data_IF_596739061936
#
_entry.id   IF_596739061936
#
_cell.length_a   1.000
_cell.length_b   1.000
_cell.length_c   1.000
_cell.angle_alpha   90.00
_cell.angle_beta   90.00
_cell.angle_gamma   90.00
#
_symmetry.space_group_name_H-M   'P 1'
#
loop_
_entity.id
_entity.type
_entity.pdbx_description
1 polymer ?
#
# COMPACT_ATOMS: atom_id res chain seq x y z
N UNK A 1 9.72 -3.23 -27.47
CA UNK A 1 9.68 -4.98 -28.17
C UNK A 1 8.43 -5.84 -27.71
N UNK A 2 7.43 -5.74 -28.19
CA UNK A 2 6.54 -6.80 -27.97
C UNK A 2 6.74 -7.92 -28.86
N UNK A 3 6.94 -9.18 -28.45
CA UNK A 3 6.75 -10.51 -28.72
C UNK A 3 5.63 -11.44 -28.16
N UNK A 4 4.94 -11.62 -28.79
CA UNK A 4 3.62 -12.66 -28.87
C UNK A 4 4.22 -13.48 -29.72
N UNK A 5 3.93 -15.02 -28.31
CA UNK A 5 4.36 -16.47 -28.82
C UNK A 5 3.57 -17.19 -28.93
N UNK A 6 2.49 -17.93 -29.67
CA UNK A 6 1.71 -18.94 -30.01
C UNK A 6 2.24 -20.00 -29.27
N UNK A 7 1.40 -20.95 -28.50
CA UNK A 7 1.86 -22.28 -27.85
C UNK A 7 1.21 -22.94 -29.11
N UNK A 8 2.23 -23.95 -29.61
CA UNK A 8 1.68 -25.41 -30.19
C UNK A 8 2.97 -26.19 -30.24
N UNK A 9 2.40 -27.53 -29.78
CA UNK A 9 3.10 -28.58 -29.50
C UNK A 9 3.94 -29.04 -28.54
N UNK A 10 3.35 -29.52 -27.48
CA UNK A 10 4.08 -31.20 -26.83
C UNK A 10 2.79 -32.40 -26.48
N UNK A 11 3.28 -33.26 -26.49
CA UNK A 11 2.36 -34.71 -26.00
C UNK A 11 2.18 -35.31 -24.90
N UNK A 12 1.15 -35.84 -24.68
CA UNK A 12 0.33 -36.09 -23.25
C UNK A 12 1.39 -37.39 -22.66
N UNK A 13 1.16 -37.52 -21.12
CA UNK A 13 1.33 -38.50 -20.07
C UNK A 13 0.60 -38.15 -18.84
N UNK A 14 -0.68 -38.97 -18.53
CA UNK A 14 -0.71 -39.74 -17.32
C UNK A 14 -0.40 -38.77 -16.08
N UNK A 15 -1.65 -38.15 -16.03
CA UNK A 15 -2.62 -38.16 -14.30
C UNK A 15 -1.91 -39.33 -13.14
N UNK A 16 -1.30 -38.15 -11.92
CA UNK A 16 -1.10 -38.63 -10.61
C UNK A 16 -1.57 -37.20 -10.19
N UNK A 17 -3.34 -37.03 -9.34
CA UNK A 17 -3.53 -36.15 -8.87
C UNK A 17 -2.83 -35.79 -7.49
N UNK A 18 -2.66 -34.57 -6.66
CA UNK A 18 -3.05 -34.10 -5.60
C UNK A 18 -3.10 -32.43 -5.76
N UNK A 19 -4.43 -31.52 -5.77
CA UNK A 19 -5.05 -30.77 -6.40
C UNK A 19 -4.76 -29.47 -5.12
N UNK A 20 -3.96 -28.85 -5.41
CA UNK A 20 -4.04 -27.32 -4.52
C UNK A 20 -4.03 -26.43 -5.89
N UNK A 21 -4.90 -25.87 -5.20
CA UNK A 21 -5.29 -24.55 -6.10
C UNK A 21 -4.06 -23.44 -6.44
N UNK A 22 -3.94 -23.37 -7.82
CA UNK A 22 -3.70 -21.55 -8.09
C UNK A 22 -3.87 -20.81 -7.70
N UNK A 23 -3.85 -19.36 -6.47
CA UNK A 23 -4.71 -18.54 -6.69
C UNK A 23 -4.23 -17.45 -7.82
N UNK A 24 -5.13 -18.10 -8.48
CA UNK A 24 -5.50 -17.11 -9.78
C UNK A 24 -5.83 -15.52 -9.49
N UNK A 25 -5.56 -14.30 -9.94
CA UNK A 25 -6.29 -13.03 -9.69
C UNK A 25 -7.47 -13.20 -10.78
N UNK A 26 -8.29 -13.37 -10.66
CA UNK A 26 -9.70 -13.51 -11.11
C UNK A 26 -10.24 -12.12 -11.23
N UNK A 27 -9.69 -11.72 -12.47
CA UNK A 27 -10.95 -10.52 -12.57
C UNK A 27 -12.05 -10.89 -13.23
N UNK A 28 -12.71 -10.68 -12.29
CA UNK A 28 -14.13 -11.64 -12.38
C UNK A 28 -14.99 -9.44 -12.70
N UNK A 29 -14.98 -9.62 -13.89
CA UNK A 29 -15.70 -9.07 -14.88
C UNK A 29 -17.26 -8.76 -14.25
N UNK A 30 -18.04 -8.72 -13.02
CA UNK A 30 -19.35 -8.34 -12.86
C UNK A 30 -19.90 -8.25 -14.28
N UNK A 31 -20.74 -8.54 -14.89
CA UNK A 31 -21.36 -8.38 -15.85
C UNK A 31 -22.48 -7.43 -15.48
N UNK A 32 -22.54 -6.11 -15.46
CA UNK A 32 -23.36 -5.31 -15.32
C UNK A 32 -24.88 -5.69 -16.01
N UNK A 33 -25.86 -5.96 -14.75
CA UNK A 33 -27.06 -6.45 -15.20
C UNK A 33 -27.79 -5.24 -15.19
N UNK A 34 -27.90 -4.68 -15.90
CA UNK A 34 -28.72 -2.85 -16.28
C UNK A 34 -29.10 -3.34 -18.11
N UNK A 35 -30.87 -3.36 -18.01
CA UNK A 35 -31.14 -3.71 -19.34
C UNK A 35 -31.25 -1.84 -20.27
N UNK A 36 -30.38 -1.84 -21.10
CA UNK A 36 -29.96 -1.33 -22.13
C UNK A 36 -30.15 0.19 -21.62
N UNK A 37 -28.59 0.20 -20.57
CA UNK A 37 -28.16 1.59 -20.75
C UNK A 37 -27.06 1.76 -21.88
N UNK A 38 -27.06 2.60 -22.41
CA UNK A 38 -26.31 3.36 -23.56
C UNK A 38 -24.58 3.27 -23.03
N UNK A 39 -23.77 2.58 -23.74
CA UNK A 39 -22.35 2.45 -23.28
C UNK A 39 -21.83 3.57 -23.23
N UNK A 40 -21.08 3.95 -21.90
CA UNK A 40 -20.27 5.26 -21.38
C UNK A 40 -19.30 5.74 -22.69
N UNK A 41 -19.14 6.98 -22.78
CA UNK A 41 -18.30 7.82 -23.93
C UNK A 41 -16.35 8.11 -22.96
N UNK A 42 -16.86 8.26 -21.53
CA UNK A 42 -15.62 8.01 -20.80
C UNK A 42 -15.56 6.52 -20.15
N UNK A 43 -14.23 6.14 -20.05
CA UNK A 43 -14.04 4.87 -19.67
C UNK A 43 -12.61 5.59 -18.36
N UNK A 44 -13.36 4.75 -16.82
CA UNK A 44 -12.04 4.46 -16.36
C UNK A 44 -11.07 3.68 -16.10
N UNK A 45 -9.90 4.21 -16.04
CA UNK A 45 -8.92 3.35 -15.63
C UNK A 45 -8.66 3.41 -14.59
N UNK A 46 -7.72 2.21 -13.24
CA UNK A 46 -7.12 2.62 -12.04
C UNK A 46 -6.44 1.76 -12.05
N UNK A 47 -5.04 2.78 -11.48
CA UNK A 47 -3.93 1.63 -11.49
C UNK A 47 -3.40 2.21 -10.28
N UNK A 48 -2.43 0.99 -9.54
CA UNK A 48 -2.19 1.47 -8.19
C UNK A 48 -0.79 1.66 -8.50
N UNK A 49 -0.23 2.97 -8.28
CA UNK A 49 1.33 3.42 -8.03
C UNK A 49 2.32 2.56 -7.95
N UNK A 50 2.37 1.38 -8.64
CA UNK A 50 4.34 0.72 -8.25
C UNK A 50 5.21 1.97 -8.09
N UNK A 51 5.73 1.37 -6.76
CA UNK A 51 7.42 1.21 -6.49
C UNK A 51 8.17 1.24 -6.84
N UNK A 52 9.48 1.69 -7.66
CA UNK A 52 10.27 0.69 -8.41
C UNK A 52 11.13 0.22 -7.33
N UNK A 53 12.01 -0.79 -7.76
CA UNK A 53 12.36 -1.28 -6.42
C UNK A 53 13.80 -1.88 -7.42
N UNK A 54 15.59 -1.95 -6.87
CA UNK A 54 16.94 -1.64 -7.64
C UNK A 54 16.74 -3.49 -7.79
N UNK A 55 17.40 -4.02 -9.05
CA UNK A 55 17.55 -5.52 -9.39
C UNK A 55 18.64 -5.74 -8.60
N UNK A 56 18.33 -6.59 -7.69
CA UNK A 56 19.46 -7.17 -6.69
C UNK A 56 20.43 -8.32 -8.20
N UNK A 57 21.41 -7.31 -8.70
CA UNK A 57 22.10 -8.25 -9.35
C UNK A 57 23.35 -9.62 -8.46
N UNK A 58 23.42 -10.49 -8.76
CA UNK A 58 24.75 -11.09 -8.30
C UNK A 58 25.77 -11.25 -8.94
N UNK A 59 27.30 -10.83 -8.32
CA UNK A 59 28.15 -10.85 -9.23
C UNK A 59 28.23 -12.07 -9.79
N UNK A 60 28.53 -12.31 -10.86
CA UNK A 60 29.36 -13.39 -11.69
C UNK A 60 30.73 -13.53 -11.00
N UNK A 61 31.26 -14.88 -11.24
CA UNK A 61 32.51 -15.35 -10.82
C UNK A 61 33.87 -14.19 -11.14
N UNK A 62 34.37 -13.04 -10.41
CA UNK A 62 34.93 -12.23 -10.57
C UNK A 62 36.43 -12.79 -11.74
N UNK A 63 36.12 -11.68 -12.70
CA UNK A 63 37.06 -11.91 -14.13
C UNK A 63 38.59 -12.31 -13.47
N UNK A 64 39.58 -12.94 -13.85
CA UNK A 64 40.68 -14.05 -14.01
C UNK A 64 40.52 -14.84 -13.21
N UNK A 65 39.43 -14.69 -11.96
CA UNK A 65 39.53 -16.55 -11.17
C UNK A 65 39.53 -17.59 -11.99
N UNK A 66 40.84 -18.65 -11.80
CA UNK A 66 40.96 -19.78 -12.26
C UNK A 66 39.81 -20.66 -12.43
N UNK A 67 39.67 -21.29 -13.12
CA UNK A 67 38.25 -22.14 -13.34
C UNK A 67 38.68 -23.34 -12.38
N UNK A 68 39.80 -23.62 -11.67
CA UNK A 68 40.17 -25.03 -11.14
C UNK A 68 40.27 -24.53 -9.66
N UNK A 69 39.38 -23.46 -9.04
CA UNK A 69 39.17 -23.01 -7.88
C UNK A 69 37.93 -23.39 -7.52
N UNK A 70 36.90 -23.94 -6.47
CA UNK A 70 35.73 -23.93 -6.31
C UNK A 70 34.74 -22.50 -6.35
N UNK A 71 33.92 -22.52 -6.81
CA UNK A 71 33.25 -21.67 -6.91
C UNK A 71 32.75 -21.07 -5.27
N UNK A 72 32.71 -19.55 -4.77
CA UNK A 72 32.59 -19.36 -4.03
C UNK A 72 30.93 -19.25 -3.47
N UNK A 73 30.63 -19.87 -2.49
CA UNK A 73 29.27 -19.81 -2.43
C UNK A 73 28.95 -18.57 -2.94
N UNK A 74 27.93 -18.88 -4.07
CA UNK A 74 26.90 -17.02 -4.05
C UNK A 74 25.93 -17.62 -2.86
N UNK A 75 25.40 -16.16 -2.61
CA UNK A 75 24.09 -15.90 -1.50
C UNK A 75 22.88 -16.50 -2.01
N UNK A 76 22.68 -16.76 -3.01
CA UNK A 76 21.44 -17.85 -3.77
C UNK A 76 21.87 -19.42 -3.69
N UNK A 77 23.03 -19.49 -2.74
CA UNK A 77 23.31 -21.27 -2.49
C UNK A 77 23.35 -21.82 -0.86
N UNK A 78 22.79 -22.66 -0.71
CA UNK A 78 22.36 -23.07 0.32
C UNK A 78 23.09 -23.49 1.43
N UNK A 79 24.57 -23.45 1.08
CA UNK A 79 25.76 -23.18 1.78
C UNK A 79 26.44 -21.96 2.32
N UNK A 80 25.60 -20.90 1.89
CA UNK A 80 25.84 -19.11 2.40
C UNK A 80 25.12 -18.75 3.89
N UNK A 81 26.22 -18.91 4.84
CA UNK A 81 25.98 -19.08 6.21
C UNK A 81 26.20 -17.19 6.57
N UNK A 82 25.03 -16.76 6.47
CA UNK A 82 24.60 -15.46 6.39
C UNK A 82 24.72 -14.99 7.98
N UNK A 83 25.63 -15.14 8.89
CA UNK A 83 25.67 -14.81 10.24
C UNK A 83 25.61 -13.42 10.58
N UNK A 84 26.48 -12.57 10.31
CA UNK A 84 26.59 -10.67 10.16
C UNK A 84 26.79 -9.93 9.43
N UNK A 85 26.69 -10.60 7.82
CA UNK A 85 27.07 -9.19 6.85
C UNK A 85 26.09 -9.12 5.14
N UNK A 86 25.30 -8.50 5.68
CA UNK A 86 24.19 -8.26 4.16
C UNK A 86 25.15 -8.33 3.11
N UNK A 87 26.22 -7.49 3.46
CA UNK A 87 27.14 -7.54 2.09
C UNK A 87 28.58 -7.67 2.08
N UNK A 88 29.19 -8.85 1.99
CA UNK A 88 30.55 -9.20 2.11
C UNK A 88 31.79 -8.84 1.30
N UNK A 89 30.72 -8.43 0.12
CA UNK A 89 32.17 -7.55 -1.01
C UNK A 89 31.39 -6.66 -1.99
N UNK A 90 32.10 -5.57 -1.98
CA UNK A 90 31.28 -4.61 -2.50
C UNK A 90 31.30 -4.42 -4.25
N UNK A 91 29.82 -5.19 -4.04
CA UNK A 91 29.53 -4.84 -5.67
C UNK A 91 28.76 -3.73 -5.98
N UNK A 92 28.63 -3.46 -7.53
CA UNK A 92 28.04 -1.99 -7.94
C UNK A 92 26.32 -2.28 -7.81
N UNK A 93 25.88 -1.64 -7.47
CA UNK A 93 24.35 -1.69 -7.83
C UNK A 93 24.15 -1.11 -8.87
N UNK A 94 23.58 -2.27 -9.51
CA UNK A 94 22.95 -1.73 -10.66
C UNK A 94 21.91 -0.47 -10.76
N UNK A 95 21.75 0.08 -11.65
CA UNK A 95 21.36 1.51 -12.13
C UNK A 95 19.87 0.66 -12.39
N UNK A 96 19.73 -0.18 -12.49
CA UNK A 96 18.40 -0.62 -13.14
C UNK A 96 17.66 -1.21 -12.14
N UNK A 97 16.47 -0.16 -12.18
CA UNK A 97 14.97 -0.34 -11.40
C UNK A 97 13.93 -1.19 -11.72
N UNK A 98 13.52 -2.09 -11.36
CA UNK A 98 12.36 -3.12 -11.98
C UNK A 98 11.29 -2.42 -11.39
N UNK A 99 9.96 -2.53 -12.26
CA UNK A 99 8.24 -2.32 -11.42
C UNK A 99 7.81 -3.59 -11.51
N UNK A 100 7.15 -3.61 -10.11
CA UNK A 100 6.84 -4.92 -9.40
C UNK A 100 5.87 -5.61 -10.74
N UNK A 101 6.40 -6.69 -10.90
CA UNK A 101 5.49 -7.72 -11.99
C UNK A 101 3.73 -7.77 -11.75
N UNK A 102 3.65 -7.36 -10.62
CA UNK A 102 2.28 -7.47 -10.03
C UNK A 102 2.00 -6.38 -9.22
N UNK A 103 0.68 -6.22 -8.57
CA UNK A 103 0.22 -5.47 -7.82
C UNK A 103 0.40 -5.31 -6.72
N UNK A 104 1.07 -6.30 -6.01
CA UNK A 104 1.79 -6.52 -4.74
C UNK A 104 0.90 -6.56 -3.78
N UNK A 105 1.25 -7.11 -2.86
CA UNK A 105 0.66 -7.01 -1.29
C UNK A 105 0.06 -5.47 -0.85
N UNK A 106 -0.50 -5.27 -0.07
CA UNK A 106 -1.12 -4.06 0.84
C UNK A 106 -0.40 -4.03 1.94
N UNK A 107 -0.46 -3.46 2.68
CA UNK A 107 0.10 -3.59 4.29
C UNK A 107 0.16 -2.32 5.16
N UNK A 108 -0.36 -2.80 6.35
CA UNK A 108 -1.29 -2.04 7.24
C UNK A 108 0.30 -0.87 7.73
N UNK A 109 -0.06 0.49 7.59
CA UNK A 109 0.78 1.59 7.88
C UNK A 109 1.82 2.08 6.44
N UNK A 110 1.53 1.83 5.53
CA UNK A 110 1.58 1.80 4.06
C UNK A 110 0.67 3.14 3.66
N UNK A 111 1.00 3.80 2.86
CA UNK A 111 0.52 4.88 2.03
C UNK A 111 0.14 3.58 0.77
N UNK A 112 -1.53 3.36 0.41
CA UNK A 112 -1.66 3.13 -0.46
C UNK A 112 -2.21 4.25 -1.63
N UNK A 113 -1.40 4.47 -2.90
CA UNK A 113 -1.44 5.16 -3.97
C UNK A 113 -2.36 4.34 -5.40
N UNK A 114 -2.80 5.54 -5.66
CA UNK A 114 -3.37 5.05 -6.87
C UNK A 114 -3.82 5.78 -8.06
N UNK A 115 -3.24 6.07 -9.48
CA UNK A 115 -3.84 6.70 -10.33
C UNK A 115 -5.25 6.92 -11.07
N UNK A 116 -6.31 7.56 -10.95
CA UNK A 116 -7.38 7.55 -11.55
C UNK A 116 -7.56 8.18 -12.62
N UNK A 117 -7.70 7.46 -13.81
CA UNK A 117 -8.07 8.18 -15.17
C UNK A 117 -9.36 8.07 -16.08
N UNK A 118 -10.01 9.04 -15.93
CA UNK A 118 -11.43 9.31 -16.80
C UNK A 118 -10.96 9.56 -18.25
N UNK A 119 -10.79 8.46 -19.14
CA UNK A 119 -10.25 8.94 -20.56
C UNK A 119 -11.47 8.89 -21.51
N UNK A 120 -11.20 9.90 -22.37
CA UNK A 120 -12.64 9.78 -23.41
C UNK A 120 -12.05 9.46 -24.81
N UNK A 121 -12.89 8.54 -24.64
CA UNK A 121 -11.93 7.50 -25.56
C UNK A 121 -12.79 7.64 -26.99
N UNK A 122 -11.84 8.12 -27.92
CA UNK A 122 -12.16 8.25 -29.52
C UNK A 122 -13.08 7.29 -29.87
N UNK A 123 -14.46 7.80 -30.10
CA UNK A 123 -15.30 6.55 -30.64
C UNK A 123 -14.92 6.20 -32.28
N UNK A 124 -14.86 5.31 -32.59
CA UNK A 124 -14.29 4.55 -33.82
C UNK A 124 -14.95 5.24 -34.76
N UNK A 125 -14.32 6.29 -35.59
CA UNK A 125 -15.20 6.74 -36.41
C UNK A 125 -15.29 6.05 -38.01
N UNK A 126 -14.50 4.99 -38.01
CA UNK A 126 -14.81 3.77 -39.14
C UNK A 126 -16.21 4.01 -39.37
N UNK A 127 -16.68 4.51 -40.73
CA UNK A 127 -17.76 4.61 -41.29
C UNK A 127 -18.34 3.06 -41.55
N UNK A 128 -19.60 2.42 -41.50
CA UNK A 128 -19.98 1.24 -41.57
C UNK A 128 -19.88 0.77 -42.95
N UNK A 129 -18.55 -0.01 -43.22
CA UNK A 129 -18.14 -0.64 -44.27
C UNK A 129 -19.18 -1.90 -44.72
N UNK A 130 -19.69 -1.56 -45.89
CA UNK A 130 -20.50 -2.81 -46.57
C UNK A 130 -20.06 -4.27 -47.09
N UNK A 131 -20.36 -5.13 -47.21
CA UNK A 131 -19.59 -5.96 -47.53
C UNK A 131 -19.24 -5.69 -48.95
N UNK A 132 -17.98 -5.49 -49.36
CA UNK A 132 -17.13 -4.68 -50.08
C UNK A 132 -16.09 -3.81 -49.97
N UNK A 133 -15.84 -3.14 -48.81
CA UNK A 133 -15.16 -2.52 -48.65
C UNK A 133 -15.57 -1.14 -49.51
N UNK A 134 -16.27 -0.72 -49.65
CA UNK A 134 -17.13 0.82 -49.84
C UNK A 134 -18.20 1.37 -48.74
N UNK A 135 -18.07 2.50 -48.64
CA UNK A 135 -18.75 3.52 -47.67
C UNK A 135 -20.11 2.98 -47.45
N UNK A 136 -21.21 2.80 -46.47
CA UNK A 136 -22.35 2.65 -47.05
C UNK A 136 -23.43 4.24 -47.61
N UNK A 137 -23.29 4.65 -48.37
CA UNK A 137 -24.04 5.77 -48.93
C UNK A 137 -25.62 6.24 -47.79
N UNK A 138 -25.55 6.75 -47.63
CA UNK A 138 -26.49 6.87 -46.54
C UNK A 138 -26.16 6.81 -44.77
N UNK A 139 -24.84 6.21 -44.27
CA UNK A 139 -24.82 6.71 -43.11
C UNK A 139 -24.37 7.88 -42.95
N UNK A 140 -25.45 8.64 -42.18
CA UNK A 140 -24.77 9.47 -41.39
C UNK A 140 -23.82 10.10 -40.83
N UNK A 141 -23.22 11.12 -41.19
CA UNK A 141 -22.04 11.44 -40.61
C UNK A 141 -22.32 11.00 -38.74
N UNK A 142 -20.96 10.57 -38.54
CA UNK A 142 -20.58 10.39 -37.00
C UNK A 142 -21.42 11.39 -36.13
N UNK A 143 -22.88 11.30 -35.52
CA UNK A 143 -22.82 12.69 -34.24
C UNK A 143 -21.76 12.40 -33.36
N UNK A 144 -20.73 13.79 -33.48
CA UNK A 144 -19.95 14.29 -32.31
C UNK A 144 -20.43 14.43 -31.12
N UNK A 145 -19.60 13.47 -30.52
CA UNK A 145 -20.46 14.05 -28.90
C UNK A 145 -18.92 15.18 -28.40
N UNK A 146 -19.48 15.78 -27.55
CA UNK A 146 -18.94 16.64 -26.79
C UNK A 146 -18.97 16.39 -25.78
N UNK A 147 -17.72 15.60 -24.78
CA UNK A 147 -17.69 15.67 -23.03
C UNK A 147 -17.19 16.77 -22.45
N UNK A 148 -18.07 16.98 -21.48
CA UNK A 148 -18.07 18.39 -20.45
C UNK A 148 -18.06 17.96 -18.84
N UNK A 149 -17.57 18.64 -18.60
CA UNK A 149 -17.92 18.99 -17.05
C UNK A 149 -17.47 17.25 -16.25
N UNK A 150 -16.35 16.56 -16.99
CA UNK A 150 -16.05 15.50 -16.02
C UNK A 150 -15.33 15.61 -14.65
N UNK A 151 -15.88 14.56 -13.73
CA UNK A 151 -15.26 14.69 -12.39
C UNK A 151 -15.19 13.66 -11.83
N UNK A 152 -14.01 13.48 -10.77
CA UNK A 152 -14.13 12.27 -10.38
C UNK A 152 -13.93 12.26 -8.77
N UNK A 153 -14.79 11.31 -8.34
CA UNK A 153 -14.81 11.17 -6.97
C UNK A 153 -14.70 10.20 -6.70
N UNK A 154 -13.51 10.12 -5.23
CA UNK A 154 -12.97 8.42 -4.67
C UNK A 154 -13.71 8.42 -3.25
N UNK A 155 -14.02 7.18 -2.92
CA UNK A 155 -14.34 7.45 -1.33
C UNK A 155 -13.49 5.66 -0.74
N UNK A 156 -13.24 5.76 0.27
CA UNK A 156 -12.47 4.15 1.12
C UNK A 156 -13.38 3.68 1.72
N UNK A 157 -13.94 2.24 1.70
CA UNK A 157 -14.20 1.62 2.74
C UNK A 157 -13.35 0.80 3.50
N UNK A 158 -13.04 1.20 4.86
CA UNK A 158 -12.42 0.32 5.25
C UNK A 158 -13.04 -0.92 6.32
N UNK A 159 -12.38 -1.66 6.86
CA UNK A 159 -12.58 -3.12 7.20
C UNK A 159 -13.11 -2.58 8.66
N UNK A 160 -14.83 -3.01 9.39
CA UNK A 160 -15.28 -2.03 10.21
C UNK A 160 -15.36 -1.28 10.63
N UNK A 161 -15.74 -0.09 9.34
CA UNK A 161 -16.44 1.11 9.23
C UNK A 161 -17.58 1.00 8.91
N UNK A 162 -18.94 1.40 9.95
CA UNK A 162 -20.14 1.72 9.48
C UNK A 162 -19.96 3.52 8.63
N UNK A 163 -18.87 3.95 7.92
CA UNK A 163 -19.34 4.93 7.18
C UNK A 163 -18.20 5.06 5.91
N UNK A 164 -17.99 5.42 5.15
CA UNK A 164 -17.32 5.51 4.03
C UNK A 164 -16.81 7.06 3.76
N UNK A 165 -15.56 7.20 3.73
CA UNK A 165 -14.31 8.29 4.00
C UNK A 165 -14.12 8.76 2.53
N UNK A 166 -15.07 9.88 2.08
CA UNK A 166 -14.22 10.54 0.78
C UNK A 166 -12.96 11.04 0.72
N UNK A 167 -12.19 10.74 -0.21
CA UNK A 167 -11.01 10.93 -0.49
C UNK A 167 -10.61 12.01 -1.04
N UNK A 168 -9.64 13.20 -0.87
CA UNK A 168 -9.31 13.81 -1.39
C UNK A 168 -8.35 13.82 -2.43
N UNK A 169 -8.50 14.41 -3.58
CA UNK A 169 -7.69 13.94 -5.18
C UNK A 169 -6.84 14.95 -5.32
N UNK A 170 -5.61 14.63 -5.57
CA UNK A 170 -4.45 15.52 -6.25
C UNK A 170 -4.20 15.37 -8.08
N UNK A 171 -3.96 16.29 -8.58
CA UNK A 171 -3.61 17.83 -7.78
C UNK A 171 -5.28 18.16 -7.59
N UNK A 172 -5.13 19.00 -6.40
CA UNK A 172 -6.27 19.88 -5.86
C UNK A 172 -7.33 19.90 -7.42
N UNK A 173 -8.80 20.63 -7.37
CA UNK A 173 -9.02 21.59 -8.27
C UNK A 173 -8.65 22.71 -8.61
N UNK A 174 -8.21 22.70 -9.64
CA UNK A 174 -7.48 24.05 -9.64
C UNK A 174 -8.55 25.32 -9.35
N UNK A 175 -9.98 25.39 -9.28
CA UNK A 175 -11.19 26.21 -8.57
C UNK A 175 -11.91 25.43 -7.47
N UNK A 176 -12.05 25.76 -6.75
CA UNK A 176 -13.32 25.88 -5.68
C UNK A 176 -14.69 25.95 -6.61
N UNK A 177 -14.83 26.36 -8.12
CA UNK A 177 -15.51 25.87 -8.79
C UNK A 177 -16.23 24.35 -8.85
N UNK A 178 -17.66 24.66 -8.69
CA UNK A 178 -18.23 23.24 -9.14
C UNK A 178 -18.39 23.32 -10.88
N UNK A 179 -17.41 23.36 -11.24
CA UNK A 179 -16.73 23.22 -13.18
C UNK A 179 -15.78 21.80 -12.91
N UNK A 180 -16.35 20.65 -13.68
CA UNK A 180 -15.65 19.83 -13.80
C UNK A 180 -14.58 20.05 -15.45
N UNK A 181 -14.02 19.34 -15.81
CA UNK A 181 -12.97 19.31 -16.66
C UNK A 181 -13.87 18.85 -18.56
N UNK A 182 -13.67 19.57 -19.25
CA UNK A 182 -14.23 19.12 -20.50
C UNK A 182 -12.53 18.64 -21.41
N UNK A 183 -12.98 16.91 -21.68
CA UNK A 183 -11.59 16.62 -22.64
C UNK A 183 -12.19 16.40 -23.78
N UNK A 184 -11.56 16.77 -24.98
CA UNK A 184 -11.40 16.31 -26.04
C UNK A 184 -11.15 14.87 -26.54
N UNK A 185 -11.76 14.33 -27.88
CA UNK A 185 -11.44 12.71 -27.61
C UNK A 185 -9.81 12.55 -27.66
N UNK A 186 -9.60 11.37 -26.87
CA UNK A 186 -8.59 11.29 -26.30
C UNK A 186 -7.98 11.72 -25.18
N UNK A 187 -8.45 12.70 -24.54
CA UNK A 187 -7.79 13.14 -23.61
C UNK A 187 -8.44 12.71 -22.25
N UNK A 188 -7.32 13.01 -21.55
CA UNK A 188 -7.90 11.89 -20.25
C UNK A 188 -7.78 13.17 -18.97
N UNK A 189 -8.70 12.60 -17.78
CA UNK A 189 -8.48 13.36 -16.54
C UNK A 189 -8.08 12.52 -15.71
N UNK A 190 -6.77 13.08 -15.25
CA UNK A 190 -6.06 12.15 -14.38
C UNK A 190 -6.05 12.52 -12.87
N UNK A 191 -6.45 11.71 -11.71
CA UNK A 191 -6.34 12.61 -10.30
C UNK A 191 -5.25 10.87 -9.79
N UNK A 192 -4.96 11.77 -8.59
CA UNK A 192 -4.16 10.11 -7.59
C UNK A 192 -4.75 10.44 -6.50
N UNK A 193 -5.22 9.18 -5.51
CA UNK A 193 -5.84 8.48 -4.53
C UNK A 193 -3.99 8.94 -3.79
N UNK A 194 -4.17 9.05 -2.21
CA UNK A 194 -3.57 8.48 -1.11
C UNK A 194 -4.18 8.28 0.04
N UNK A 195 -3.65 7.11 0.32
CA UNK A 195 -4.56 6.95 1.66
C UNK A 195 -4.05 5.85 2.50
N UNK A 196 -3.83 6.15 3.72
CA UNK A 196 -3.13 5.65 4.90
C UNK A 196 -3.76 4.36 5.06
N UNK A 197 -3.40 3.07 5.06
CA UNK A 197 -3.84 1.92 5.33
C UNK A 197 -3.48 1.80 7.08
N UNK A 198 -4.75 1.63 7.90
CA UNK A 198 -4.89 1.56 9.39
C UNK A 198 -5.12 -0.11 9.95
N UNK A 199 -5.94 -0.49 8.81
CA UNK A 199 -6.33 -1.65 9.58
C UNK A 199 -6.54 -2.75 8.81
N UNK A 200 -6.55 -4.03 8.97
CA UNK A 200 -6.38 -5.48 8.72
C UNK A 200 -7.68 -5.24 7.97
N UNK A 201 -7.73 -6.54 6.30
CA UNK A 201 -8.88 -7.01 5.86
C UNK A 201 -8.75 -6.48 4.60
N UNK A 202 -10.67 -6.60 4.84
CA UNK A 202 -11.17 -5.76 3.06
C UNK A 202 -11.34 -4.62 3.22
N UNK A 203 -10.21 -3.63 2.02
CA UNK A 203 -10.99 -2.59 1.94
C UNK A 203 -11.23 -2.66 0.01
N UNK A 204 -12.63 -1.50 0.26
CA UNK A 204 -12.97 -0.87 -1.44
C UNK A 204 -12.70 0.36 -1.43
N UNK A 205 -11.86 0.57 -2.79
CA UNK A 205 -11.97 2.12 -3.13
C UNK A 205 -13.14 2.02 -3.95
N UNK A 206 -13.97 3.15 -4.00
CA UNK A 206 -15.22 3.54 -4.62
C UNK A 206 -15.31 4.65 -5.42
N UNK A 207 -15.12 4.47 -6.73
CA UNK A 207 -14.78 5.43 -7.52
C UNK A 207 -16.15 6.44 -8.44
N UNK A 208 -16.73 7.29 -8.65
CA UNK A 208 -17.76 7.98 -9.25
C UNK A 208 -17.32 8.85 -9.96
N UNK A 209 -17.49 8.53 -11.88
CA UNK A 209 -17.01 9.89 -12.31
C UNK A 209 -18.45 10.19 -13.18
N UNK A 210 -18.63 11.21 -12.69
CA UNK A 210 -19.69 11.79 -13.66
C UNK A 210 -19.14 13.01 -14.84
N UNK A 211 -19.85 13.11 -15.65
CA UNK A 211 -19.89 13.89 -16.65
C UNK A 211 -20.76 14.61 -17.48
N UNK A 212 -20.99 15.38 -18.55
CA UNK A 212 -22.12 15.94 -19.24
C UNK A 212 -21.46 16.18 -21.33
N UNK A 213 -22.78 14.40 -21.21
CA UNK A 213 -22.90 14.38 -22.57
C UNK A 213 -23.35 15.11 -23.93
N UNK A 214 -22.72 15.75 -24.36
CA UNK A 214 -23.51 16.85 -25.21
C UNK A 214 -23.48 16.52 -26.93
N UNK A 215 -25.25 16.34 -27.07
CA UNK A 215 -24.89 16.72 -29.23
C UNK A 215 -25.14 17.37 -29.67
N UNK A 216 -25.37 17.46 -31.00
CA UNK A 216 -25.75 18.78 -31.59
C UNK A 216 -27.28 19.20 -31.12
N UNK A 217 -27.85 18.47 -30.88
CA UNK A 217 -29.46 18.88 -30.58
C UNK A 217 -29.95 18.64 -28.63
N UNK A 218 -29.25 18.24 -28.32
CA UNK A 218 -29.47 17.81 -26.46
C UNK A 218 -28.10 17.15 -25.79
N UNK A 219 -28.09 17.15 -24.60
CA UNK A 219 -26.96 16.98 -23.86
C UNK A 219 -27.52 16.37 -22.56
N UNK A 220 -27.22 15.23 -22.12
CA UNK A 220 -27.11 14.80 -20.74
C UNK A 220 -26.32 14.55 -19.68
N UNK A 221 -26.66 14.85 -18.31
CA UNK A 221 -25.55 14.09 -16.87
C UNK A 221 -25.42 12.53 -17.44
N UNK A 222 -24.39 12.33 -17.06
CA UNK A 222 -24.01 10.78 -17.35
C UNK A 222 -23.22 10.31 -16.41
N UNK A 223 -23.64 9.40 -15.05
CA UNK A 223 -22.93 9.06 -14.04
C UNK A 223 -22.45 7.55 -13.83
N UNK A 224 -21.44 7.14 -13.68
CA UNK A 224 -21.11 6.00 -13.50
C UNK A 224 -20.10 5.46 -11.89
N UNK A 225 -20.33 4.45 -11.12
CA UNK A 225 -19.25 4.29 -10.14
C UNK A 225 -19.11 2.50 -10.50
N UNK A 226 -17.38 2.43 -10.17
CA UNK A 226 -17.09 1.41 -10.26
C UNK A 226 -16.40 0.89 -8.04
N UNK A 227 -16.26 -0.06 -8.34
CA UNK A 227 -15.51 -0.44 -6.94
C UNK A 227 -14.61 -1.71 -7.23
N UNK A 228 -13.27 -1.20 -6.39
CA UNK A 228 -12.16 -2.06 -6.68
C UNK A 228 -12.08 -2.28 -4.98
N UNK A 229 -11.96 -3.78 -5.23
CA UNK A 229 -11.62 -4.38 -3.75
C UNK A 229 -10.26 -4.97 -3.17
N UNK A 230 -9.33 -4.55 -2.66
CA UNK A 230 -7.84 -4.66 -2.02
C UNK A 230 -7.93 -5.85 -0.56
N UNK A 231 -7.16 -6.26 -0.74
CA UNK A 231 -7.03 -6.77 1.04
C UNK A 231 -5.64 -6.16 1.80
N UNK A 232 -5.79 -5.82 2.98
CA UNK A 232 -4.71 -5.21 3.37
C UNK A 232 -3.96 -6.10 4.25
N UNK A 233 -3.03 -6.65 4.78
CA UNK A 233 -1.99 -7.73 5.34
C UNK A 233 -1.61 -6.74 6.46
N UNK A 234 -1.44 -7.39 7.80
CA UNK A 234 -0.31 -6.64 8.89
C UNK A 234 0.91 -6.19 8.63
N UNK A 235 1.96 -5.15 8.47
CA UNK A 235 3.22 -5.39 8.19
C UNK A 235 3.83 -5.47 9.14
N UNK A 236 3.44 -5.30 10.81
CA UNK A 236 4.27 -5.32 12.05
C UNK A 236 3.26 -5.81 12.93
N UNK A 237 3.37 -6.74 13.21
CA UNK A 237 2.47 -7.38 14.99
C UNK A 237 3.28 -7.02 16.11
N UNK A 238 2.52 -5.82 17.22
CA UNK A 238 2.59 -5.83 18.20
C UNK A 238 2.38 -6.10 19.76
N UNK A 239 2.77 -6.78 20.05
CA UNK A 239 2.47 -6.79 21.43
C UNK A 239 2.78 -6.82 22.58
N UNK A 240 2.58 -5.48 23.37
CA UNK A 240 2.62 -5.33 24.51
C UNK A 240 2.58 -5.46 26.00
N UNK A 241 3.38 -5.13 27.22
CA UNK A 241 3.04 -5.87 28.12
C UNK A 241 3.98 -4.65 28.66
N UNK A 242 2.60 -4.51 30.35
CA UNK A 242 3.22 -4.10 31.33
C UNK A 242 3.42 -4.10 32.68
N UNK A 243 4.73 -4.19 32.93
CA UNK A 243 4.65 -4.39 34.63
C UNK A 243 5.00 -3.12 35.17
N UNK A 244 5.13 -3.32 36.60
CA UNK A 244 5.23 -2.99 37.66
C UNK A 244 6.40 -2.34 37.88
N UNK A 245 7.35 -1.69 38.51
CA UNK A 245 8.92 -1.42 38.61
C UNK A 245 9.01 -1.08 40.03
N UNK A 246 10.11 -1.78 40.56
CA UNK A 246 10.04 -0.85 41.90
C UNK A 246 10.55 0.53 42.05
N UNK A 247 9.87 1.54 43.19
CA UNK A 247 10.18 3.01 43.21
C UNK A 247 11.85 3.29 43.18
N UNK A 248 12.36 4.24 42.21
CA UNK A 248 13.87 4.07 42.49
C UNK A 248 14.11 5.59 43.36
N UNK A 249 14.89 5.35 43.77
CA UNK A 249 15.83 5.95 45.13
C UNK A 249 15.58 7.50 45.32
N UNK A 250 15.06 8.41 43.81
CA UNK A 250 14.68 9.80 44.13
C UNK A 250 13.70 10.43 43.81
N UNK A 251 12.83 10.44 44.65
CA UNK A 251 11.49 10.96 44.80
C UNK A 251 10.13 10.35 44.01
N UNK A 252 9.75 9.92 44.95
CA UNK A 252 8.67 8.04 45.00
C UNK A 252 7.37 8.20 44.28
N UNK A 253 7.55 8.34 42.74
CA UNK A 253 6.69 8.63 41.68
C UNK A 253 6.16 6.79 41.86
N UNK A 254 5.32 6.11 41.22
CA UNK A 254 5.09 5.14 40.52
C UNK A 254 6.13 4.49 39.37
N UNK A 255 6.23 3.78 38.99
CA UNK A 255 6.91 3.37 37.83
C UNK A 255 6.86 2.06 36.90
N UNK A 256 7.21 1.93 35.99
CA UNK A 256 6.28 1.01 35.42
C UNK A 256 7.20 0.08 34.15
N UNK A 257 7.89 -1.03 33.90
CA UNK A 257 8.24 -1.13 32.78
C UNK A 257 6.84 -1.67 31.88
N UNK A 258 7.18 -1.08 30.01
CA UNK A 258 6.73 -1.47 28.97
C UNK A 258 7.36 -2.08 27.90
N UNK A 259 7.22 -2.80 27.60
CA UNK A 259 8.25 -3.87 26.57
C UNK A 259 7.04 -3.95 25.52
N UNK A 260 7.57 -4.39 24.05
CA UNK A 260 6.48 -4.18 22.99
C UNK A 260 8.04 -5.18 22.40
N UNK A 261 6.82 -6.05 22.04
CA UNK A 261 7.66 -7.25 20.75
C UNK A 261 7.00 -6.74 19.04
N UNK A 262 7.71 -6.11 18.63
CA UNK A 262 7.91 -6.14 17.09
C UNK A 262 8.51 -7.05 16.17
N UNK A 263 6.98 -7.28 15.46
CA UNK A 263 7.60 -8.23 14.90
C UNK A 263 6.84 -8.36 12.94
N UNK A 264 7.83 -8.40 12.13
CA UNK A 264 7.94 -8.01 10.94
C UNK A 264 6.78 -9.24 9.93
N UNK A 265 5.86 -8.95 9.59
CA UNK A 265 5.24 -10.27 9.19
C UNK A 265 4.82 -9.72 7.40
N UNK A 266 5.48 -8.46 7.15
CA UNK A 266 6.07 -8.46 5.73
C UNK A 266 6.42 -9.07 5.13
N UNK A 267 6.71 -9.53 3.53
CA UNK A 267 7.01 -9.88 2.69
C UNK A 267 8.81 -9.46 2.40
N UNK A 268 8.66 -7.98 3.12
CA UNK A 268 9.77 -7.20 2.69
C UNK A 268 10.53 -6.85 4.10
N UNK A 269 12.01 -6.52 4.18
CA UNK A 269 12.31 -6.01 4.95
C UNK A 269 12.36 -4.46 5.49
N UNK A 270 12.39 -4.13 6.64
CA UNK A 270 11.89 -3.06 7.91
C UNK A 270 12.74 -2.43 8.48
N UNK A 271 13.45 -1.47 8.39
CA UNK A 271 14.50 -0.76 9.22
C UNK A 271 13.77 -0.09 10.25
N UNK A 272 13.70 0.19 11.43
CA UNK A 272 12.91 0.45 12.59
C UNK A 272 13.49 2.23 12.25
N UNK A 273 12.58 3.38 12.39
CA UNK A 273 13.32 4.35 12.25
C UNK A 273 12.47 4.99 13.49
N UNK A 274 11.73 5.38 13.86
CA UNK A 274 11.54 5.74 15.55
C UNK A 274 10.60 4.49 16.37
N UNK A 275 10.39 4.67 17.44
CA UNK A 275 9.28 3.84 18.12
C UNK A 275 9.14 4.97 19.49
N UNK A 276 7.96 5.31 19.88
CA UNK A 276 7.39 6.76 20.72
C UNK A 276 6.36 6.44 21.40
N UNK A 277 6.67 6.67 22.74
CA UNK A 277 5.32 6.94 23.59
C UNK A 277 4.60 8.22 23.59
N UNK A 278 3.53 8.19 23.13
CA UNK A 278 2.68 9.16 23.50
C UNK A 278 1.32 9.12 24.45
N UNK A 279 2.05 9.66 25.59
CA UNK A 279 1.31 9.59 26.77
C UNK A 279 0.62 10.52 26.86
N UNK A 280 -0.35 10.17 27.99
CA UNK A 280 -1.38 10.94 29.05
C UNK A 280 -0.36 12.15 29.75
N UNK A 281 -1.40 12.97 29.96
CA UNK A 281 -0.52 13.82 31.24
C UNK A 281 -0.43 13.02 32.76
N UNK A 282 0.59 14.22 32.89
CA UNK A 282 1.63 13.70 34.32
C UNK A 282 1.97 12.30 34.19
N UNK A 283 2.68 11.44 32.65
CA UNK A 283 3.60 10.38 32.68
C UNK A 283 4.68 11.03 31.69
N UNK A 284 5.70 10.63 32.05
CA UNK A 284 6.84 10.36 31.47
C UNK A 284 7.59 9.32 31.39
N UNK A 285 8.95 9.35 30.12
CA UNK A 285 9.15 7.85 29.96
C UNK A 285 10.61 7.99 29.95
N UNK A 286 11.41 6.82 29.87
CA UNK A 286 12.35 7.02 29.12
C UNK A 286 13.11 5.83 28.79
N UNK A 287 13.31 6.59 27.13
CA UNK A 287 13.88 5.48 26.19
C UNK A 287 14.89 4.30 26.19
N UNK A 288 14.71 3.17 26.54
CA UNK A 288 15.60 1.66 26.77
C UNK A 288 16.24 0.92 25.54
N UNK A 289 15.77 1.62 24.25
CA UNK A 289 16.11 0.91 23.03
C UNK A 289 17.11 1.50 22.42
N UNK A 290 17.50 1.75 21.15
CA UNK A 290 19.05 1.83 20.51
C UNK A 290 18.95 3.42 20.61
N UNK A 291 20.41 3.78 21.33
CA UNK A 291 21.16 4.77 21.35
C UNK A 291 20.98 5.63 20.03
N UNK A 292 20.54 6.83 19.87
CA UNK A 292 20.61 7.76 18.81
C UNK A 292 21.73 8.25 18.51
N UNK A 293 22.75 8.38 19.59
CA UNK A 293 24.23 8.28 19.57
C UNK A 293 25.86 7.86 19.98
N UNK A 294 25.50 6.53 20.40
CA UNK A 294 26.77 5.65 20.63
C UNK A 294 27.11 5.07 19.50
N UNK A 295 26.53 4.98 18.67
CA UNK A 295 27.17 3.65 16.87
C UNK A 295 26.21 2.45 17.28
N UNK A 296 24.98 2.14 17.97
CA UNK A 296 24.26 1.51 17.70
C UNK A 296 23.35 1.53 16.32
N UNK A 297 23.19 0.81 15.49
CA UNK A 297 22.24 1.11 14.24
C UNK A 297 20.47 0.70 14.55
N UNK A 298 19.99 1.58 13.76
CA UNK A 298 18.61 1.29 14.15
C UNK A 298 18.65 -0.01 13.43
N UNK A 299 17.50 -1.10 14.15
CA UNK A 299 17.31 -2.08 13.37
C UNK A 299 16.73 -2.52 12.40
N UNK A 300 17.08 -3.77 11.39
CA UNK A 300 16.48 -3.92 10.56
C UNK A 300 15.79 -5.57 10.45
N UNK A 301 14.66 -5.47 10.31
CA UNK A 301 13.60 -6.48 10.93
C UNK A 301 14.05 -7.35 9.38
N UNK A 302 14.42 -8.21 8.74
CA UNK A 302 13.82 -9.74 7.98
C UNK A 302 12.45 -10.28 8.39
N UNK A 303 11.79 -10.28 6.89
CA UNK A 303 10.41 -11.18 7.14
C UNK A 303 10.17 -12.22 8.38
N UNK A 304 9.34 -12.17 9.45
CA UNK A 304 9.61 -13.06 10.64
C UNK A 304 10.79 -13.00 11.64
N UNK A 305 11.26 -11.49 11.82
CA UNK A 305 12.15 -11.29 12.34
C UNK A 305 11.53 -10.21 13.69
N UNK A 306 12.27 -10.39 14.79
CA UNK A 306 10.95 -9.61 15.94
C UNK A 306 12.06 -9.51 16.77
N UNK A 307 11.86 -7.59 16.99
CA UNK A 307 12.52 -6.84 18.21
C UNK A 307 11.97 -6.28 19.56
N UNK A 308 12.74 -6.41 20.04
CA UNK A 308 12.02 -6.07 21.55
C UNK A 308 12.44 -4.55 21.40
N UNK A 309 11.39 -3.76 22.31
CA UNK A 309 11.55 -2.95 22.94
C UNK A 309 10.89 -2.70 24.28
N UNK A 310 11.83 -1.59 25.15
CA UNK A 310 11.35 -1.29 26.33
C UNK A 310 11.63 -0.14 26.83
N UNK A 311 10.72 0.63 27.63
CA UNK A 311 10.17 1.92 28.44
C UNK A 311 10.16 2.18 29.52
N UNK A 312 10.65 2.54 30.48
CA UNK A 312 10.60 2.81 31.65
C UNK A 312 9.22 4.19 31.69
N UNK A 313 8.41 3.91 32.35
CA UNK A 313 7.36 4.69 32.49
C UNK A 313 7.27 5.13 34.16
N UNK A 314 7.31 6.22 34.31
CA UNK A 314 7.25 7.38 34.91
C UNK A 314 6.44 8.75 35.48
N UNK A 315 5.63 8.76 36.77
CA UNK A 315 5.08 9.45 36.81
C UNK A 315 5.89 11.26 36.88
N UNK A 316 5.41 11.88 36.27
CA UNK A 316 6.14 12.97 35.91
C UNK A 316 6.55 14.13 37.68
N UNK A 317 7.39 14.57 38.24
CA UNK A 317 7.68 15.28 39.37
C UNK A 317 6.66 16.32 39.51
N UNK A 318 6.04 16.58 40.20
CA UNK A 318 4.96 17.76 40.61
C UNK A 318 3.59 17.86 39.74
N UNK A 319 3.50 16.68 39.33
CA UNK A 319 2.42 16.45 38.13
C UNK A 319 1.40 15.41 39.49
N UNK A 320 0.01 15.53 38.99
CA UNK A 320 -1.47 14.45 39.67
C UNK A 320 -1.14 13.39 39.14
N UNK A 321 -0.93 12.64 40.79
CA UNK A 321 -0.78 11.34 40.26
C UNK A 321 -1.83 10.78 39.34
N UNK A 322 -1.19 9.71 38.58
CA UNK A 322 -2.22 9.15 37.72
C UNK A 322 -3.57 8.02 38.06
N UNK A 323 -4.47 8.98 37.93
CA UNK A 323 -5.65 8.13 38.23
C UNK A 323 -6.07 6.99 37.68
N UNK A 324 -6.61 6.21 38.15
CA UNK A 324 -7.32 5.05 37.62
C UNK A 324 -8.77 5.24 36.96
N UNK A 325 -8.90 4.89 35.71
CA UNK A 325 -10.18 5.12 35.61
C UNK A 325 -11.31 4.96 35.84
N UNK A 326 -12.66 5.07 35.26
CA UNK A 326 -14.12 4.02 35.67
C UNK A 326 -13.69 2.64 36.06
N UNK A 327 -12.39 2.23 34.64
CA UNK A 327 -12.40 0.46 34.48
C UNK A 327 -11.20 0.12 35.70
N UNK A 328 -10.61 0.97 36.13
CA UNK A 328 -9.38 0.47 37.24
C UNK A 328 -8.24 0.46 36.57
N UNK A 329 -8.01 1.04 35.47
CA UNK A 329 -6.87 1.14 34.72
C UNK A 329 -6.12 2.45 34.77
N UNK A 330 -4.93 2.24 35.10
CA UNK A 330 -4.21 3.55 34.26
C UNK A 330 -3.75 3.50 33.09
N UNK A 331 -4.53 4.62 32.34
CA UNK A 331 -3.88 4.86 30.85
C UNK A 331 -2.70 5.59 30.84
N UNK A 332 -2.10 4.96 30.01
CA UNK A 332 -0.53 5.41 29.70
C UNK A 332 -0.39 6.33 28.85
N UNK A 333 -1.23 5.65 27.57
CA UNK A 333 -0.99 6.31 26.22
C UNK A 333 -0.96 5.54 24.62
N UNK A 334 -0.59 5.84 23.76
CA UNK A 334 -0.80 5.46 22.77
C UNK A 334 1.16 5.10 21.94
N UNK A 335 1.28 3.96 22.03
CA UNK A 335 2.57 3.52 20.91
C UNK A 335 2.41 3.45 19.61
N UNK A 336 3.49 4.87 19.11
CA UNK A 336 3.55 4.74 17.71
C UNK A 336 5.15 4.37 17.34
N UNK A 337 4.75 3.67 16.18
CA UNK A 337 6.14 2.88 15.37
C UNK A 337 6.30 3.74 14.45
N UNK A 338 7.47 3.96 13.65
CA UNK A 338 7.85 4.38 12.34
C UNK A 338 8.84 3.80 11.82
N UNK A 339 8.76 3.40 10.34
CA UNK A 339 9.84 2.40 9.82
C UNK A 339 10.38 3.08 8.52
N UNK A 340 11.31 2.66 8.02
CA UNK A 340 11.34 2.91 6.45
C UNK A 340 11.68 1.01 5.80
N UNK A 341 11.04 1.30 4.92
CA UNK A 341 11.03 0.31 3.56
C UNK A 341 11.73 0.08 2.71
N UNK A 342 11.83 -0.41 1.42
CA UNK A 342 12.76 -0.28 0.46
C UNK A 342 12.79 1.05 -0.06
N UNK A 343 13.99 1.29 -0.62
CA UNK A 343 13.60 2.92 -1.65
C UNK A 343 13.59 3.66 -0.49
N UNK A 344 13.25 3.52 0.90
CA UNK A 344 13.02 4.85 1.69
C UNK A 344 11.57 4.99 1.71
N UNK A 345 10.82 4.49 1.36
CA UNK A 345 8.95 4.15 1.77
C UNK A 345 8.94 3.83 3.17
N UNK A 346 8.34 5.02 3.50
CA UNK A 346 7.63 5.65 5.18
C UNK A 346 6.63 4.32 4.99
N UNK A 347 6.48 4.07 6.17
CA UNK A 347 5.48 3.18 6.82
C UNK A 347 4.82 3.30 8.31
N UNK A 348 4.39 3.69 9.10
CA UNK A 348 3.50 4.10 10.75
C UNK A 348 2.84 3.33 11.01
N UNK A 349 2.93 2.78 12.38
CA UNK A 349 1.78 2.27 12.95
C UNK A 349 1.38 2.57 14.31
N UNK A 350 0.46 2.47 15.01
CA UNK A 350 -0.09 2.97 15.90
C UNK A 350 -1.54 2.25 16.73
N UNK A 351 -0.53 1.88 18.48
CA UNK A 351 -1.63 1.10 19.08
C UNK A 351 -2.68 1.41 19.23
N UNK A 352 -3.94 1.07 20.31
CA UNK A 352 -4.85 1.40 20.70
C UNK A 352 -4.17 2.15 22.24
N UNK A 353 -5.15 2.66 22.94
CA UNK A 353 -4.31 3.24 24.84
C UNK A 353 -3.95 2.20 25.26
N UNK A 354 -3.37 2.20 25.55
CA UNK A 354 -1.96 1.26 26.37
C UNK A 354 -2.52 1.59 27.82
N UNK A 355 -2.82 0.72 28.88
CA UNK A 355 -2.55 0.91 30.06
C UNK A 355 -2.76 -0.62 31.28
N UNK A 356 -2.74 -0.37 32.64
CA UNK A 356 -2.04 -1.53 33.05
C UNK A 356 -3.31 -1.42 34.40
N UNK A 357 -3.69 -1.94 34.91
CA UNK A 357 -4.74 -2.69 36.12
C UNK A 357 -3.98 -1.68 37.13
N UNK A 358 -4.56 -1.05 37.90
CA UNK A 358 -4.20 -0.71 39.69
C UNK A 358 -4.20 -1.82 40.18
N UNK A 359 -2.67 -2.54 40.54
CA UNK A 359 -2.93 -3.22 41.75
C UNK A 359 -1.99 -1.96 42.63
N UNK A 360 -3.36 -2.64 43.96
CA UNK A 360 -3.78 -1.74 45.08
C UNK A 360 -2.25 -2.03 46.17
#
# INVERSE_FOLDING_TARGET
LLLSYTASDLPPSIVAEKRGEPHTMSHQRYPSHDPLKEPHSVSLKVLRLSRPSLVVQHPIRAPLTPSALPADPTPASLAYDTTAATNPAPFLLSPILNLPLSFGSAYVGEVFSCTLCANHDVPDSAPPVGPGGQPLAGAGAPKRKSIRDVRIEAEMKTPGANSVQKLELSPPNPSDDAKGTDLDPGDTLQRIVNFDLKEEGNHVLAVTVSYYEATETSGKTRTFRKLYQFICKSSLIVRTKIGPLAPGAKHGGRRWVMEAQLENCSEDFIQLEKVVLDLADGLGYTDCNWETGSGGGRPVLHPGEVEQVCFVVEEAEGSPRAQPGEDGRIMFGVLGIGWRGEMGNRGFLSTGKLGTRHVA
#
